data_IF_099734103693
#
_entry.id   IF_099734103693
#
_cell.length_a   1.000
_cell.length_b   1.000
_cell.length_c   1.000
_cell.angle_alpha   90.00
_cell.angle_beta   90.00
_cell.angle_gamma   90.00
#
_symmetry.space_group_name_H-M   'P 1'
#
loop_
_entity.id
_entity.type
_entity.pdbx_description
1 polymer ?
#
# COMPACT_ATOMS: atom_id res chain seq x y z
N UNK A 1 -4.22 29.48 -7.96
CA UNK A 1 -4.12 28.44 -6.64
C UNK A 1 -3.98 27.33 -7.67
N UNK A 2 -3.46 26.86 -8.44
CA UNK A 2 -3.49 25.96 -9.38
C UNK A 2 -3.43 24.47 -8.74
N UNK A 3 -5.10 23.57 -8.47
CA UNK A 3 -5.41 22.31 -7.86
C UNK A 3 -4.43 21.11 -9.33
N UNK A 4 -3.06 21.19 -8.93
CA UNK A 4 -2.26 19.94 -10.00
C UNK A 4 -3.24 18.57 -10.09
N UNK A 5 -4.01 18.92 -11.24
CA UNK A 5 -5.12 17.44 -11.24
C UNK A 5 -4.31 16.57 -11.70
N UNK A 6 -3.74 15.68 -10.71
CA UNK A 6 -2.65 14.48 -10.89
C UNK A 6 -4.06 13.30 -11.74
N UNK A 7 -3.33 13.24 -12.98
CA UNK A 7 -4.21 12.09 -13.49
C UNK A 7 -3.77 10.44 -12.97
N UNK A 8 -4.62 9.87 -12.17
CA UNK A 8 -4.42 8.69 -12.10
C UNK A 8 -4.56 8.06 -13.11
N UNK A 9 -3.88 7.68 -13.58
CA UNK A 9 -3.08 6.61 -14.97
C UNK A 9 -3.51 5.47 -13.99
N UNK A 10 -4.34 4.77 -14.79
CA UNK A 10 -4.14 2.96 -14.41
C UNK A 10 -3.27 2.40 -14.74
N UNK A 11 -2.63 1.78 -13.71
CA UNK A 11 -1.94 0.88 -13.41
C UNK A 11 -1.97 -0.47 -14.71
N UNK A 12 -0.68 -1.20 -15.27
CA UNK A 12 -0.77 -1.85 -16.08
C UNK A 12 -0.79 -3.56 -15.46
N UNK A 13 -1.84 -4.55 -15.51
CA UNK A 13 -1.44 -5.78 -14.48
C UNK A 13 -0.17 -6.03 -14.40
N UNK A 14 1.18 -5.56 -14.98
CA UNK A 14 2.62 -5.90 -15.01
C UNK A 14 3.06 -5.02 -13.49
N UNK A 15 2.39 -3.21 -13.81
CA UNK A 15 3.31 -2.94 -12.63
C UNK A 15 2.17 -2.98 -11.18
N UNK A 16 0.95 -3.30 -11.23
CA UNK A 16 -0.10 -3.91 -10.23
C UNK A 16 0.87 -5.38 -9.76
N UNK A 17 1.31 -6.36 -10.59
CA UNK A 17 2.00 -7.34 -10.02
C UNK A 17 3.63 -6.59 -9.52
N UNK A 18 4.20 -5.96 -10.09
CA UNK A 18 5.77 -5.48 -9.35
C UNK A 18 5.37 -4.50 -7.83
N UNK A 19 4.40 -3.94 -8.08
CA UNK A 19 3.85 -3.28 -6.39
C UNK A 19 3.14 -4.45 -5.14
N UNK A 20 2.41 -5.27 -5.97
CA UNK A 20 1.99 -6.03 -5.18
C UNK A 20 2.78 -7.65 -5.19
N UNK A 21 3.65 -7.31 -5.73
CA UNK A 21 4.35 -9.17 -5.95
C UNK A 21 3.61 -10.41 -6.24
N UNK A 22 2.37 -10.31 -6.49
CA UNK A 22 0.83 -10.98 -7.31
C UNK A 22 1.28 -11.47 -8.50
N UNK A 23 1.72 -12.65 -9.05
CA UNK A 23 1.53 -13.09 -10.11
C UNK A 23 0.02 -13.68 -10.71
N UNK A 24 -1.21 -12.77 -11.43
CA UNK A 24 -2.23 -13.30 -12.26
C UNK A 24 -3.91 -13.29 -11.35
N UNK A 25 -4.12 -12.25 -11.11
CA UNK A 25 -6.07 -12.43 -10.84
C UNK A 25 -6.14 -11.04 -11.40
N UNK A 26 -7.86 -11.27 -11.57
CA UNK A 26 -8.41 -10.62 -12.26
C UNK A 26 -8.80 -8.64 -12.19
N UNK A 27 -8.35 -8.37 -13.56
CA UNK A 27 -7.26 -7.08 -13.05
C UNK A 27 -8.28 -5.73 -12.30
N UNK A 28 -9.69 -6.09 -12.72
CA UNK A 28 -10.45 -5.33 -11.61
C UNK A 28 -10.32 -5.42 -10.36
N UNK A 29 -10.40 -6.50 -9.97
CA UNK A 29 -9.52 -6.72 -8.51
C UNK A 29 -8.70 -6.33 -7.94
N UNK A 30 -7.98 -6.00 -8.81
CA UNK A 30 -6.30 -5.42 -8.35
C UNK A 30 -6.14 -4.18 -8.93
N UNK A 31 -7.17 -3.20 -9.90
CA UNK A 31 -7.21 -2.02 -9.70
C UNK A 31 -7.52 -1.59 -8.11
N UNK A 32 -8.55 -2.15 -8.05
CA UNK A 32 -8.82 -1.36 -6.51
C UNK A 32 -8.28 -1.57 -5.20
N UNK A 33 -7.57 -3.16 -5.49
CA UNK A 33 -7.10 -2.95 -4.01
C UNK A 33 -5.18 -2.34 -4.41
N UNK A 34 -4.96 -1.93 -6.16
CA UNK A 34 -3.69 -1.30 -6.14
C UNK A 34 -3.98 0.43 -5.52
N UNK A 35 -5.52 0.71 -5.42
CA UNK A 35 -5.48 1.94 -5.72
C UNK A 35 -5.54 2.11 -3.93
N UNK A 36 -6.10 1.01 -3.51
CA UNK A 36 -6.43 1.21 -1.87
C UNK A 36 -4.95 1.50 -1.05
N UNK A 37 -4.00 0.46 -1.76
CA UNK A 37 -2.60 0.42 -0.98
C UNK A 37 -2.26 2.00 -1.47
N UNK A 38 -2.48 2.54 -2.56
CA UNK A 38 -1.63 3.84 -3.00
C UNK A 38 -2.42 4.85 -1.89
N UNK A 39 -3.77 4.79 -1.84
CA UNK A 39 -4.55 5.55 -0.47
C UNK A 39 -3.93 5.42 1.29
N UNK A 40 -3.50 4.40 0.92
CA UNK A 40 -3.07 4.19 2.65
C UNK A 40 -1.30 4.45 2.68
N UNK A 41 -1.05 4.39 1.69
CA UNK A 41 0.56 5.07 1.42
C UNK A 41 0.47 6.70 1.86
N UNK A 42 -0.54 7.34 0.73
CA UNK A 42 -0.93 8.95 1.05
C UNK A 42 -0.95 9.06 2.88
N UNK A 43 -1.93 8.44 2.76
CA UNK A 43 -2.56 8.64 4.26
C UNK A 43 -1.40 8.17 4.94
N UNK A 44 -0.48 7.35 5.52
CA UNK A 44 0.63 7.09 5.95
C UNK A 44 2.02 7.92 5.38
N UNK A 45 2.45 8.50 4.63
CA UNK A 45 2.83 9.99 4.18
C UNK A 45 2.03 11.38 5.34
N UNK A 46 1.17 11.35 5.35
CA UNK A 46 0.30 12.74 5.99
C UNK A 46 0.58 12.29 7.33
N UNK A 47 0.58 11.23 7.77
CA UNK A 47 1.23 10.85 9.07
C UNK A 47 2.30 11.31 9.61
N UNK A 48 3.76 10.67 8.51
CA UNK A 48 4.84 10.86 8.83
C UNK A 48 4.89 12.41 8.75
N UNK A 49 4.21 13.50 8.55
CA UNK A 49 4.39 14.76 8.37
C UNK A 49 4.16 15.36 9.38
N UNK A 50 2.63 14.69 10.26
CA UNK A 50 1.17 15.59 10.85
C UNK A 50 1.89 15.19 12.28
N UNK A 51 1.84 13.62 12.13
CA UNK A 51 1.62 12.93 13.63
C UNK A 51 2.98 12.86 14.32
N UNK A 52 3.42 13.49 15.76
CA UNK A 52 4.80 13.28 16.33
C UNK A 52 5.41 11.85 16.93
N UNK A 53 4.52 10.87 16.67
CA UNK A 53 4.22 9.37 16.83
C UNK A 53 5.06 8.77 15.48
N UNK A 54 4.72 9.06 14.12
CA UNK A 54 5.18 8.76 13.19
C UNK A 54 6.25 9.89 11.79
N UNK A 55 6.46 10.37 12.07
CA UNK A 55 7.29 11.92 12.47
C UNK A 55 8.49 11.86 12.05
N UNK A 56 9.12 11.72 10.73
CA UNK A 56 9.97 11.01 9.50
C UNK A 56 10.03 9.78 9.58
N UNK A 57 8.84 9.08 9.67
CA UNK A 57 9.00 7.64 9.68
C UNK A 57 9.03 7.11 8.12
N UNK A 58 9.75 6.11 7.21
CA UNK A 58 9.15 5.60 6.30
C UNK A 58 7.65 5.40 6.02
N UNK A 59 6.60 5.50 5.30
CA UNK A 59 5.72 5.55 5.36
C UNK A 59 5.31 3.91 5.02
N UNK A 60 6.04 3.22 4.58
CA UNK A 60 5.94 1.57 4.83
C UNK A 60 5.73 1.22 6.01
N UNK A 61 7.19 1.51 6.79
CA UNK A 61 6.80 1.09 8.11
C UNK A 61 5.40 1.58 9.03
N UNK A 62 5.08 2.89 8.65
CA UNK A 62 3.49 3.53 9.19
C UNK A 62 3.02 2.56 9.02
N UNK A 63 2.19 2.12 7.41
CA UNK A 63 1.27 1.41 7.14
C UNK A 63 1.39 -0.48 7.84
N UNK A 64 3.01 -0.62 7.94
CA UNK A 64 3.12 -1.77 8.96
C UNK A 64 2.79 -2.02 10.11
N UNK A 65 2.87 -1.00 10.79
CA UNK A 65 2.94 -0.76 12.10
C UNK A 65 1.70 0.31 12.60
N UNK A 66 1.39 0.81 11.96
CA UNK A 66 -0.36 1.35 12.44
C UNK A 66 -1.25 0.50 12.44
N UNK A 67 -2.46 0.16 13.72
CA UNK A 67 -3.03 -1.17 13.80
C UNK A 67 -3.99 -1.19 12.29
N UNK A 68 -4.82 0.13 12.00
CA UNK A 68 -5.53 0.75 11.47
C UNK A 68 -5.22 0.42 9.64
N UNK A 69 -4.41 0.94 9.07
CA UNK A 69 -3.41 0.86 8.03
C UNK A 69 -2.84 -0.57 7.76
N UNK A 70 -2.27 -1.41 9.31
CA UNK A 70 -2.22 -2.59 9.04
C UNK A 70 -2.63 -3.75 8.73
N UNK A 71 -4.06 -3.41 8.94
CA UNK A 71 -5.52 -4.58 9.20
C UNK A 71 -6.01 -4.32 7.51
N UNK A 72 -5.58 -3.23 7.04
CA UNK A 72 -6.73 -2.65 5.43
C UNK A 72 -5.47 -3.19 4.66
N UNK A 73 -4.35 -2.99 5.06
CA UNK A 73 -2.78 -2.99 3.96
C UNK A 73 -2.99 -4.72 3.73
N UNK A 74 -2.92 -5.22 5.12
CA UNK A 74 -2.81 -7.20 4.55
C UNK A 74 -4.72 -8.06 4.26
N UNK A 75 -5.46 -6.87 4.03
CA UNK A 75 -6.68 -7.30 3.79
C UNK A 75 -6.41 -7.03 2.26
N UNK A 76 -5.60 -6.33 1.61
CA UNK A 76 -5.63 -5.87 0.46
C UNK A 76 -4.45 -6.67 -0.33
N UNK A 77 -3.44 -7.03 0.65
CA UNK A 77 -2.34 -7.83 -0.16
C UNK A 77 -2.65 -9.10 -0.10
N UNK A 78 -3.46 -9.12 0.81
CA UNK A 78 -4.35 -11.05 0.57
C UNK A 78 -5.40 -11.08 -0.32
N UNK A 79 -5.82 -9.90 -1.13
CA UNK A 79 -6.27 -10.11 -2.37
C UNK A 79 -5.83 -9.84 -3.48
N UNK A 80 -4.54 -9.31 -3.62
CA UNK A 80 -3.95 -9.27 -4.62
C UNK A 80 -2.81 -10.67 -4.63
N UNK A 81 -2.52 -11.18 -3.76
CA UNK A 81 -2.26 -12.44 -3.61
C UNK A 81 -3.20 -13.77 -3.82
N UNK A 82 -3.98 -13.90 -3.92
CA UNK A 82 -4.75 -14.49 -4.32
C UNK A 82 -5.67 -15.58 -2.85
N UNK A 83 -5.45 -14.37 -1.98
CA UNK A 83 -6.07 -14.88 -0.64
C UNK A 83 -5.49 -15.67 0.55
N UNK A 84 -3.61 -15.34 0.12
CA UNK A 84 -2.98 -16.14 1.18
C UNK A 84 -1.78 -15.15 1.00
N UNK A 85 -0.99 -14.64 2.53
CA UNK A 85 0.14 -14.45 2.71
C UNK A 85 0.55 -12.75 2.91
N UNK A 86 -0.83 -12.23 2.98
CA UNK A 86 -0.97 -10.89 3.44
C UNK A 86 -0.15 -10.01 4.43
N UNK A 87 -0.05 -10.98 5.17
CA UNK A 87 0.45 -10.66 6.95
C UNK A 87 2.26 -10.70 6.57
N UNK A 88 2.56 -12.25 6.10
CA UNK A 88 3.89 -12.16 5.67
C UNK A 88 4.86 -11.15 4.89
N UNK A 89 3.86 -10.60 4.29
CA UNK A 89 3.99 -9.34 3.09
C UNK A 89 3.94 -8.26 3.42
N UNK A 90 3.21 -7.66 4.23
CA UNK A 90 3.21 -6.51 4.90
C UNK A 90 4.40 -6.57 6.39
N UNK A 91 4.75 -7.55 6.57
CA UNK A 91 5.61 -7.84 7.19
C UNK A 91 7.41 -7.63 7.14
N UNK A 92 7.76 -7.46 5.74
CA UNK A 92 8.82 -7.63 4.73
C UNK A 92 8.69 -6.25 4.59
N UNK A 93 8.29 -5.25 4.56
CA UNK A 93 8.06 -3.95 4.70
C UNK A 93 8.75 -3.21 5.66
N UNK A 94 8.58 -3.57 7.17
CA UNK A 94 9.54 -3.54 8.24
C UNK A 94 11.35 -3.65 8.11
N UNK A 95 11.35 -4.99 7.84
CA UNK A 95 12.68 -5.55 7.34
C UNK A 95 13.45 -5.04 6.39
N UNK A 96 12.59 -4.03 5.26
CA UNK A 96 13.86 -3.15 4.94
C UNK A 96 14.13 -2.00 5.10
N UNK A 97 14.40 -1.75 6.66
CA UNK A 97 14.39 -0.77 7.55
C UNK A 97 15.43 -0.98 8.48
N UNK A 98 15.82 -2.36 8.59
CA UNK A 98 15.79 -2.73 10.14
C UNK A 98 17.18 -3.23 9.17
#
# INVERSE_FOLDING_TARGET
MEIYKMSIRELTIVEASQVSGAGNSNPNYYRDAGETLIALGEIAKQYALSDPQYFGMDYRVITATDPGLRQEAIRVVNILCGGKGGEKNVDSWIKLYS
#
